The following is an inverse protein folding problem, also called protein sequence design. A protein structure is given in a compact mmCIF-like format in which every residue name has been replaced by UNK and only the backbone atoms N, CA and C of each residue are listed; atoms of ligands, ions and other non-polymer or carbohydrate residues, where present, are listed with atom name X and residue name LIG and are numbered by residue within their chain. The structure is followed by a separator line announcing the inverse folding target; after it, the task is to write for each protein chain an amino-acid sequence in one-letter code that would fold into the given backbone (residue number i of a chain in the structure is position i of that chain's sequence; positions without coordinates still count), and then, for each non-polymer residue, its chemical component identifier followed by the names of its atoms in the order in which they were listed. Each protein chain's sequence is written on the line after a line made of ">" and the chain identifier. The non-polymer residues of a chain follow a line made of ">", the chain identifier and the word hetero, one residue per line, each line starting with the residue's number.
data_IF_450015635118
#
_entry.id   IF_450015635118
#
_cell.length_a   1.000
_cell.length_b   1.000
_cell.length_c   1.000
_cell.angle_alpha   90.00
_cell.angle_beta   90.00
_cell.angle_gamma   90.00
#
_symmetry.space_group_name_H-M   'P 1'
#
loop_
_entity.id
_entity.type
_entity.pdbx_description
1 polymer ?
#
# COMPACT_ATOMS: atom_id res chain seq x y z
N UNK A 1 28.25 -8.19 -0.30
CA UNK A 1 27.24 -8.23 -1.49
C UNK A 1 26.51 -6.86 -0.76
N UNK A 2 25.72 -5.95 -1.20
CA UNK A 2 25.19 -4.93 -0.45
C UNK A 2 23.73 -5.67 -0.42
N UNK A 3 23.17 -5.49 0.88
CA UNK A 3 22.02 -6.06 1.14
C UNK A 3 21.26 -5.13 0.71
N UNK A 4 19.92 -5.76 -0.27
CA UNK A 4 18.79 -4.92 -0.52
C UNK A 4 17.83 -5.31 0.56
N UNK A 5 17.70 -4.26 1.43
CA UNK A 5 16.66 -3.89 2.63
C UNK A 5 15.23 -3.25 1.72
N UNK A 6 14.09 -3.37 2.17
CA UNK A 6 12.88 -2.72 2.07
C UNK A 6 13.69 -1.16 2.68
N UNK A 7 13.18 -0.29 1.66
CA UNK A 7 13.26 1.23 2.65
C UNK A 7 11.69 1.86 2.81
N UNK A 8 12.00 2.09 4.13
CA UNK A 8 11.12 3.11 5.03
C UNK A 8 11.26 3.84 5.43
N UNK A 9 11.12 4.62 5.11
CA UNK A 9 11.00 6.10 5.19
C UNK A 9 9.78 6.70 5.83
N UNK A 10 10.13 7.82 6.97
CA UNK A 10 9.21 8.27 7.54
C UNK A 10 9.39 9.78 7.25
N UNK A 11 7.89 10.37 7.00
CA UNK A 11 7.62 11.91 6.80
C UNK A 11 6.22 12.13 7.44
N UNK A 12 6.21 13.51 7.89
CA UNK A 12 5.57 14.02 8.46
C UNK A 12 4.57 14.58 7.26
N UNK A 13 2.81 14.36 7.58
CA UNK A 13 2.19 14.50 7.08
C UNK A 13 1.63 15.94 5.85
N UNK A 14 2.67 17.03 6.17
CA UNK A 14 2.75 18.14 5.92
C UNK A 14 3.48 18.48 4.59
N UNK A 15 4.32 17.19 4.09
CA UNK A 15 4.98 16.88 3.32
C UNK A 15 4.71 16.42 1.91
N UNK A 16 3.40 15.50 1.57
CA UNK A 16 3.42 15.22 0.33
C UNK A 16 2.34 16.08 -0.13
N UNK A 17 3.10 16.36 -1.23
CA UNK A 17 2.33 17.13 -2.75
C UNK A 17 0.71 16.38 -2.91
N UNK A 18 -0.32 17.20 -2.94
CA UNK A 18 -1.29 16.75 -3.59
C UNK A 18 -1.42 15.50 -5.20
N UNK A 19 -2.25 14.17 -4.80
CA UNK A 19 -1.20 13.65 -6.51
C UNK A 19 -1.83 14.37 -7.54
N UNK A 20 -1.43 13.73 -8.82
CA UNK A 20 -1.52 14.60 -9.76
C UNK A 20 -2.44 14.24 -10.46
N UNK A 21 -3.13 12.96 -10.42
CA UNK A 21 -4.21 12.31 -11.36
C UNK A 21 -5.47 11.88 -9.77
N UNK A 22 -6.02 11.86 -9.98
CA UNK A 22 -7.58 11.65 -9.11
C UNK A 22 -7.61 10.28 -8.22
N UNK A 23 -7.01 10.48 -6.99
CA UNK A 23 -7.11 9.43 -5.95
C UNK A 23 -8.61 8.65 -5.74
N UNK A 24 -8.47 7.49 -5.73
CA UNK A 24 -9.47 6.64 -5.36
C UNK A 24 -9.80 5.94 -4.10
N UNK A 25 -10.92 5.92 -3.35
CA UNK A 25 -11.16 5.67 -2.21
C UNK A 25 -11.45 4.09 -2.53
N UNK A 26 -10.76 2.71 -2.05
CA UNK A 26 -11.31 1.69 -2.50
C UNK A 26 -12.19 0.86 -1.32
N UNK A 27 -13.17 0.71 -1.38
CA UNK A 27 -14.00 0.17 -0.35
C UNK A 27 -14.53 -1.09 -0.40
N UNK A 28 -13.95 -1.89 -1.33
CA UNK A 28 -14.29 -3.19 -1.24
C UNK A 28 -12.97 -4.05 -2.60
N UNK A 29 -12.21 -5.32 -2.18
CA UNK A 29 -11.62 -5.56 -2.86
C UNK A 29 -12.24 -7.13 -3.52
N UNK A 30 -11.89 -7.62 -4.59
CA UNK A 30 -12.39 -8.97 -5.28
C UNK A 30 -11.75 -9.85 -4.13
N UNK A 31 -11.99 -10.93 -3.98
CA UNK A 31 -11.28 -11.90 -2.86
C UNK A 31 -11.65 -11.72 -1.28
N UNK A 32 -11.74 -10.39 -1.60
CA UNK A 32 -12.08 -9.86 0.32
C UNK A 32 -13.36 -10.12 0.72
N UNK A 33 -13.77 -10.51 1.76
CA UNK A 33 -15.47 -10.92 2.61
C UNK A 33 -15.81 -9.89 2.93
N UNK A 34 -16.62 -8.92 2.10
CA UNK A 34 -17.65 -7.48 2.42
C UNK A 34 -16.59 -6.48 2.28
N UNK A 35 -17.02 -5.59 3.13
CA UNK A 35 -16.52 -3.98 3.21
C UNK A 35 -14.84 -3.91 3.62
N UNK A 36 -13.85 -3.27 3.37
CA UNK A 36 -12.53 -3.38 3.94
C UNK A 36 -13.10 -2.32 5.49
N UNK A 37 -12.08 -3.05 6.51
CA UNK A 37 -12.28 -2.44 7.49
C UNK A 37 -11.26 -1.23 8.09
N UNK A 38 -10.91 -1.17 6.80
CA UNK A 38 -9.51 -0.08 7.27
C UNK A 38 -9.75 1.01 5.90
N UNK A 39 -9.76 2.04 5.90
CA UNK A 39 -9.12 3.31 4.51
C UNK A 39 -8.13 2.47 3.88
N UNK A 40 -8.51 2.50 2.69
CA UNK A 40 -7.10 2.29 1.55
C UNK A 40 -8.12 3.23 0.31
N UNK A 41 -6.46 4.16 -0.20
CA UNK A 41 -6.88 4.91 -0.91
C UNK A 41 -5.74 4.34 -1.84
N UNK A 42 -6.16 4.75 -3.47
CA UNK A 42 -5.20 4.26 -4.68
C UNK A 42 -5.19 5.48 -5.83
N UNK A 43 -4.25 5.73 -6.24
CA UNK A 43 -3.99 6.22 -7.31
C UNK A 43 -2.81 6.59 -7.96
N UNK A 44 -2.46 8.02 -8.51
CA UNK A 44 -1.40 7.78 -9.42
C UNK A 44 -0.41 9.53 -8.67
N UNK A 45 0.53 9.65 -8.77
CA UNK A 45 1.60 10.95 -8.36
C UNK A 45 2.57 10.56 -9.34
N UNK A 46 2.29 12.07 -10.05
CA UNK A 46 2.97 12.43 -11.04
C UNK A 46 4.62 12.90 -10.42
N UNK A 47 5.77 12.24 -11.02
CA UNK A 47 7.06 13.01 -11.02
C UNK A 47 7.90 12.88 -11.91
N UNK A 48 8.62 14.24 -11.94
CA UNK A 48 9.38 14.75 -13.22
C UNK A 48 8.94 16.51 -13.15
N UNK A 49 9.58 17.25 -13.99
CA UNK A 49 9.11 18.49 -14.33
C UNK A 49 7.95 18.84 -14.74
N UNK A 50 7.70 17.95 -15.35
CA UNK A 50 6.56 17.62 -16.10
C UNK A 50 5.62 16.22 -15.94
N UNK A 51 5.87 16.39 -14.40
CA UNK A 51 4.99 14.93 -14.32
C UNK A 51 4.98 13.45 -15.58
N UNK A 52 6.08 13.79 -16.20
CA UNK A 52 6.02 12.57 -17.10
C UNK A 52 6.53 11.04 -16.89
N UNK A 53 6.68 10.94 -15.39
CA UNK A 53 6.74 9.59 -14.85
C UNK A 53 5.15 9.76 -14.02
N UNK A 54 4.04 8.31 -13.96
CA UNK A 54 3.36 8.57 -13.21
C UNK A 54 3.67 7.15 -12.33
N UNK A 55 3.76 7.17 -11.22
CA UNK A 55 3.67 6.07 -9.93
C UNK A 55 2.62 5.79 -9.28
N UNK A 56 2.02 4.47 -9.16
CA UNK A 56 1.01 3.94 -8.72
C UNK A 56 1.33 4.22 -7.22
N UNK A 57 0.17 4.15 -6.46
CA UNK A 57 0.27 3.87 -4.96
C UNK A 57 -0.75 3.57 -4.11
N UNK A 58 -0.61 2.31 -3.22
CA UNK A 58 -1.47 2.18 -2.61
C UNK A 58 -1.54 3.05 -0.46
N UNK A 59 -2.18 3.26 -0.01
CA UNK A 59 -2.42 4.38 0.83
C UNK A 59 -3.26 3.59 2.14
N UNK A 60 -2.81 3.05 2.96
CA UNK A 60 -3.29 2.64 3.60
C UNK A 60 -3.26 4.04 5.08
N UNK A 61 -4.75 4.48 5.60
CA UNK A 61 -4.33 4.98 6.68
C UNK A 61 -4.29 4.46 8.20
N UNK A 62 -3.84 5.02 9.20
CA UNK A 62 -3.15 4.76 10.60
C UNK A 62 -4.77 4.71 11.17
N UNK A 63 -5.15 3.15 11.98
CA UNK A 63 -6.01 3.04 12.61
C UNK A 63 -6.19 3.74 13.98
N UNK A 64 -4.83 4.21 14.30
CA UNK A 64 -5.06 4.88 15.90
C UNK A 64 -4.97 6.10 15.57
N UNK A 65 -4.77 6.76 15.21
CA UNK A 65 -4.72 8.90 14.72
C UNK A 65 -3.72 8.72 14.27
N UNK A 66 -4.62 8.82 12.76
CA UNK A 66 -4.51 9.10 10.80
C UNK A 66 -3.87 10.49 10.81
N UNK A 67 -4.56 11.43 12.19
CA UNK A 67 -3.73 12.94 11.86
C UNK A 67 -2.26 13.56 12.64
N UNK A 68 -2.04 12.31 13.63
CA UNK A 68 -0.64 12.58 14.41
C UNK A 68 0.14 11.73 14.10
N UNK A 69 -0.22 10.43 13.41
CA UNK A 69 0.75 9.38 13.38
C UNK A 69 1.56 9.68 11.92
N UNK A 70 2.63 8.98 12.03
CA UNK A 70 3.85 9.63 11.19
C UNK A 70 3.28 8.98 9.52
N UNK A 71 3.59 9.18 8.12
CA UNK A 71 3.81 8.10 7.54
C UNK A 71 4.88 7.80 6.97
N UNK A 72 4.63 6.44 6.45
CA UNK A 72 5.39 5.45 6.25
C UNK A 72 5.48 5.69 4.48
N UNK A 73 6.51 5.32 4.15
CA UNK A 73 6.90 5.34 2.34
C UNK A 73 7.48 3.68 2.89
N UNK A 74 7.21 2.98 2.07
CA UNK A 74 7.40 1.33 1.90
C UNK A 74 7.71 1.20 0.09
N UNK A 75 8.85 1.14 0.47
CA UNK A 75 9.26 0.63 -1.19
C UNK A 75 10.23 -0.50 -1.24
N UNK A 76 10.09 -1.74 -1.83
CA UNK A 76 10.19 -2.78 -2.11
C UNK A 76 11.55 -3.07 -2.70
N UNK A 77 12.37 -3.65 -1.91
CA UNK A 77 13.85 -3.60 -2.11
C UNK A 77 14.66 -4.19 -3.59
N UNK A 78 14.26 -4.54 -4.22
CA UNK A 78 14.30 -5.07 -5.15
C UNK A 78 14.17 -4.32 -6.52
N UNK A 79 14.69 -4.16 -7.57
CA UNK A 79 14.46 -3.32 -9.05
C UNK A 79 13.51 -3.56 -9.91
N UNK A 80 12.40 -3.06 -9.67
CA UNK A 80 11.09 -3.67 -10.66
C UNK A 80 10.31 -4.67 -9.89
N UNK A 81 10.63 -4.87 -8.73
CA UNK A 81 9.45 -5.40 -7.84
C UNK A 81 8.13 -4.38 -7.57
N UNK A 82 6.79 -4.97 -7.46
CA UNK A 82 5.80 -4.10 -7.24
C UNK A 82 5.89 -3.73 -5.38
N UNK A 83 5.88 -2.69 -5.24
CA UNK A 83 5.18 -2.61 -3.53
C UNK A 83 4.05 -3.08 -3.14
N UNK A 84 3.04 -3.33 -3.94
CA UNK A 84 2.16 -4.65 -3.76
C UNK A 84 2.37 -5.42 -2.62
N UNK A 85 3.69 -6.55 -2.74
CA UNK A 85 4.43 -7.15 -1.70
C UNK A 85 4.15 -6.72 -0.64
N UNK A 86 4.61 -5.68 -0.49
CA UNK A 86 4.62 -5.09 0.73
C UNK A 86 3.10 -4.86 1.35
N UNK A 87 2.15 -4.68 0.78
CA UNK A 87 0.47 -4.93 1.12
C UNK A 87 0.30 -5.74 1.43
N UNK A 88 0.42 -6.81 0.82
CA UNK A 88 -0.26 -8.31 0.76
C UNK A 88 0.78 -9.40 1.38
N UNK A 89 2.09 -8.83 1.98
CA UNK A 89 3.25 -10.49 2.16
C UNK A 89 3.97 -10.17 3.39
N UNK A 90 4.11 -8.69 3.62
CA UNK A 90 5.00 -8.14 4.55
C UNK A 90 4.63 -7.05 5.76
N UNK A 91 3.96 -5.97 5.38
CA UNK A 91 3.59 -5.07 6.25
C UNK A 91 2.09 -4.68 6.44
N UNK A 92 1.66 -4.91 5.33
CA UNK A 92 0.34 -4.28 4.84
C UNK A 92 -1.27 -5.03 6.33
N UNK A 93 -2.44 -4.46 5.53
CA UNK A 93 -3.33 -4.98 6.24
C UNK A 93 -4.38 -5.89 5.81
N UNK A 94 -3.83 -6.97 4.95
CA UNK A 94 -3.89 -7.99 4.04
C UNK A 94 -3.23 -8.83 3.73
N UNK A 95 -3.70 -10.65 3.68
CA UNK A 95 -2.97 -11.24 3.17
C UNK A 95 -2.97 -12.17 2.20
N UNK A 96 -2.89 -12.38 1.32
CA UNK A 96 -3.19 -13.53 -0.08
C UNK A 96 -3.31 -15.02 1.24
N UNK A 97 -4.57 -15.37 0.77
CA UNK A 97 -4.57 -17.16 1.19
C UNK A 97 -3.70 -17.56 0.48
N UNK A 98 -2.84 -18.68 1.46
CA UNK A 98 -1.94 -19.65 0.96
C UNK A 98 -2.11 -21.13 0.17
N UNK A 99 -3.17 -21.22 -0.60
CA UNK A 99 -4.06 -21.65 -1.48
C UNK A 99 -3.11 -22.27 -2.74
N UNK A 100 -3.11 -23.35 -2.80
CA UNK A 100 -2.99 -23.67 -4.92
C UNK A 100 -4.22 -23.20 -5.58
N UNK A 101 -3.58 -22.20 -6.71
CA UNK A 101 -4.51 -21.52 -7.36
C UNK A 101 -5.69 -22.48 -8.24
N UNK A 102 -6.53 -22.37 -8.64
CA UNK A 102 -7.46 -22.99 -8.89
C UNK A 102 -8.23 -22.32 -10.18
N UNK A 103 -8.02 -21.42 -10.80
CA UNK A 103 -8.59 -20.90 -11.58
C UNK A 103 -9.88 -19.76 -10.94
N UNK A 104 -10.04 -19.84 -9.76
CA UNK A 104 -10.64 -18.77 -9.06
C UNK A 104 -10.17 -17.53 -8.10
N UNK A 105 -10.48 -16.89 -8.36
CA UNK A 105 -10.00 -15.29 -7.58
C UNK A 105 -9.67 -16.06 -6.38
N UNK A 106 -8.07 -15.07 -5.96
CA UNK A 106 -7.27 -15.77 -5.22
C UNK A 106 -8.15 -14.72 -3.48
N UNK A 107 -8.38 -15.43 -2.51
CA UNK A 107 -8.99 -15.08 -1.30
C UNK A 107 -7.77 -14.45 -0.50
N UNK A 108 -8.16 -13.12 -0.48
CA UNK A 108 -7.90 -11.62 0.77
C UNK A 108 -8.06 -12.39 2.73
N UNK A 109 -7.20 -12.38 3.64
CA UNK A 109 -7.79 -12.20 4.61
C UNK A 109 -6.99 -11.06 5.78
N UNK A 110 -7.44 -10.69 6.57
CA UNK A 110 -6.37 -9.76 7.24
C UNK A 110 -5.30 -10.10 7.59
N UNK A 111 -4.53 -9.00 7.74
CA UNK A 111 -3.16 -9.09 8.98
C UNK A 111 -3.62 -9.14 10.37
N UNK A 112 -3.26 -9.66 10.96
CA UNK A 112 -4.06 -9.65 12.58
C UNK A 112 -2.71 -8.36 13.22
N UNK A 113 -1.19 -8.34 12.62
CA UNK A 113 -0.66 -7.01 13.52
C UNK A 113 0.16 -6.19 12.01
N UNK A 114 -0.52 -5.41 11.13
CA UNK A 114 0.03 -4.90 10.19
C UNK A 114 0.55 -3.58 11.40
N UNK A 115 1.54 -2.88 10.19
CA UNK A 115 2.24 -1.34 10.79
C UNK A 115 1.25 -0.39 11.01
N UNK A 116 -0.39 -0.56 10.46
CA UNK A 116 -1.18 0.52 10.54
C UNK A 116 -1.88 0.55 12.15
N UNK A 117 -1.84 -0.54 12.74
CA UNK A 117 -2.56 -0.63 13.83
C UNK A 117 -1.63 0.10 15.27
#
# INVERSE_FOLDING_TARGET
>A
MPSWHAAVEYFPQQVISSPAGGSKVVDYLPGFDGPLPFHLETGYIGVGESEEIQLFYYFVKSETNPKDDPVILWLSGEQGCSSLTGLVYEIGPLFFEAKMYNGTLPTLWLNEQPLTK
#
